data_IF_838052130017
#
_entry.id   IF_838052130017
#
_cell.length_a   1.000
_cell.length_b   1.000
_cell.length_c   1.000
_cell.angle_alpha   90.00
_cell.angle_beta   90.00
_cell.angle_gamma   90.00
#
_symmetry.space_group_name_H-M   'P 1'
#
loop_
_entity.id
_entity.type
_entity.pdbx_description
1 polymer ?
#
# COMPACT_ATOMS: atom_id res chain seq x y z
N UNK A 1 24.39 3.29 -56.34
CA UNK A 1 24.62 4.62 -55.32
C UNK A 1 23.64 5.01 -54.42
N UNK A 2 24.60 5.25 -53.19
CA UNK A 2 24.23 6.08 -52.39
C UNK A 2 24.11 7.59 -52.87
N UNK A 3 23.53 8.38 -51.78
CA UNK A 3 23.06 8.80 -50.98
C UNK A 3 21.87 9.27 -50.13
N UNK A 4 21.75 9.85 -48.77
CA UNK A 4 22.95 9.90 -47.25
C UNK A 4 21.29 10.21 -46.35
N UNK A 5 21.76 9.97 -45.00
CA UNK A 5 21.90 10.42 -43.32
C UNK A 5 20.63 11.56 -43.72
N UNK A 6 19.44 10.92 -42.60
CA UNK A 6 19.21 11.94 -41.78
C UNK A 6 18.61 11.13 -39.83
N UNK A 7 19.45 11.75 -39.41
CA UNK A 7 19.73 11.26 -37.49
C UNK A 7 18.40 11.76 -36.77
N UNK A 8 18.26 11.02 -35.24
CA UNK A 8 18.05 11.46 -34.55
C UNK A 8 16.00 11.39 -33.59
N UNK A 9 15.99 10.23 -32.53
CA UNK A 9 15.15 10.84 -31.54
C UNK A 9 14.92 9.72 -30.81
N UNK A 10 15.85 9.55 -29.94
CA UNK A 10 15.50 8.63 -28.66
C UNK A 10 14.49 9.30 -27.97
N UNK A 11 13.21 9.28 -27.74
CA UNK A 11 12.36 9.77 -26.69
C UNK A 11 11.71 9.04 -25.84
N UNK A 12 12.22 8.69 -24.20
CA UNK A 12 11.97 7.98 -23.17
C UNK A 12 10.82 8.97 -22.45
N UNK A 13 9.52 8.98 -22.51
CA UNK A 13 8.66 9.83 -21.72
C UNK A 13 8.90 9.23 -20.60
N UNK A 14 9.41 10.39 -19.56
CA UNK A 14 9.48 10.70 -17.89
C UNK A 14 8.51 10.54 -17.83
N UNK A 15 7.63 9.79 -16.85
CA UNK A 15 6.50 10.14 -15.89
C UNK A 15 7.28 10.43 -14.55
N UNK A 16 6.75 12.31 -14.61
CA UNK A 16 7.43 12.89 -13.14
C UNK A 16 6.21 12.59 -12.51
N UNK A 17 6.52 12.15 -11.04
CA UNK A 17 5.69 12.46 -10.11
C UNK A 17 5.83 14.00 -9.62
N UNK A 18 3.91 14.45 -9.75
CA UNK A 18 4.01 15.53 -8.92
C UNK A 18 3.45 15.22 -7.88
N UNK A 19 3.42 15.47 -6.48
CA UNK A 19 3.14 15.84 -5.11
C UNK A 19 2.30 17.28 -4.97
N UNK A 20 1.21 17.56 -4.76
CA UNK A 20 0.39 18.10 -5.12
C UNK A 20 0.28 18.75 -3.00
N UNK A 21 0.42 19.49 -2.68
CA UNK A 21 0.58 20.15 -1.07
C UNK A 21 -1.06 20.66 -0.69
N UNK A 22 -2.12 20.09 -0.60
CA UNK A 22 -3.20 20.30 0.29
C UNK A 22 -3.11 20.41 1.68
N UNK A 23 -3.07 21.33 1.96
CA UNK A 23 -2.85 21.66 3.77
C UNK A 23 -3.97 20.88 5.05
N UNK A 24 -3.93 19.51 4.21
CA UNK A 24 -4.41 18.82 5.48
C UNK A 24 -3.49 17.57 4.50
N UNK A 25 -2.57 16.79 5.65
CA UNK A 25 -2.18 15.17 6.14
C UNK A 25 -2.42 14.48 4.61
N UNK A 26 -2.54 14.60 3.84
CA UNK A 26 -2.71 14.09 2.62
C UNK A 26 -1.93 14.14 1.53
N UNK A 27 -0.66 13.48 1.02
CA UNK A 27 0.20 13.52 -0.09
C UNK A 27 -0.67 13.37 -1.09
N UNK A 28 -0.87 13.46 -2.57
CA UNK A 28 -1.72 12.78 -3.48
C UNK A 28 -0.52 12.26 -4.59
N UNK A 29 -0.55 11.45 -4.63
CA UNK A 29 0.33 10.29 -6.16
C UNK A 29 -0.74 10.22 -7.05
N UNK A 30 -1.22 10.82 -8.12
CA UNK A 30 -1.78 10.11 -9.30
C UNK A 30 -1.01 10.15 -10.11
N UNK A 31 -1.45 8.85 -11.38
CA UNK A 31 -0.94 8.50 -12.32
C UNK A 31 -1.92 9.01 -13.66
N UNK A 32 -2.00 10.15 -14.21
CA UNK A 32 -2.48 10.17 -15.27
C UNK A 32 -1.55 11.29 -16.57
N UNK A 33 -2.22 10.69 -17.78
CA UNK A 33 -1.45 11.39 -18.70
C UNK A 33 -2.06 11.56 -19.58
N UNK A 34 -2.10 12.81 -19.76
CA UNK A 34 -2.48 14.09 -21.54
C UNK A 34 -1.65 14.92 -21.54
N UNK A 35 -1.50 15.18 -22.84
CA UNK A 35 -0.73 16.29 -23.27
C UNK A 35 -1.23 17.50 -23.49
N UNK A 36 -0.54 18.52 -23.08
CA UNK A 36 -1.29 19.75 -23.15
C UNK A 36 0.16 20.71 -23.11
N UNK A 37 0.32 21.80 -24.25
CA UNK A 37 1.45 22.49 -24.80
C UNK A 37 1.87 23.85 -23.91
N UNK A 38 2.95 24.07 -24.16
CA UNK A 38 3.85 25.05 -22.84
C UNK A 38 3.06 26.79 -22.96
N UNK A 39 3.49 26.97 -21.58
CA UNK A 39 3.56 28.68 -21.77
C UNK A 39 4.36 29.06 -20.11
N UNK A 40 5.55 29.68 -20.59
CA UNK A 40 6.01 30.94 -19.64
C UNK A 40 6.62 30.22 -18.25
N UNK A 41 7.98 30.49 -18.56
CA UNK A 41 9.11 31.25 -17.61
C UNK A 41 8.76 31.20 -16.04
N UNK A 42 9.72 30.57 -15.42
CA UNK A 42 10.39 30.60 -13.96
C UNK A 42 11.26 32.06 -14.02
N UNK A 43 10.94 32.59 -12.51
CA UNK A 43 12.04 33.08 -11.76
C UNK A 43 11.93 32.54 -11.00
N UNK A 44 13.76 32.36 -10.88
CA UNK A 44 14.97 31.81 -9.82
C UNK A 44 15.29 32.67 -8.43
N UNK A 45 15.03 32.31 -7.41
CA UNK A 45 15.45 32.21 -5.90
C UNK A 45 15.89 31.69 -4.97
N UNK A 46 16.86 31.29 -4.66
CA UNK A 46 17.86 31.04 -3.31
C UNK A 46 16.54 30.27 -2.19
N UNK A 47 16.69 28.52 -2.27
CA UNK A 47 17.89 28.42 -0.90
C UNK A 47 17.81 28.50 0.67
N UNK A 48 17.51 27.73 1.25
CA UNK A 48 18.31 27.31 2.23
C UNK A 48 17.53 26.17 3.05
N UNK A 49 17.74 24.39 2.73
CA UNK A 49 17.42 23.46 3.32
C UNK A 49 18.99 22.48 3.83
N UNK A 50 18.83 22.38 5.71
CA UNK A 50 19.53 21.90 6.19
C UNK A 50 19.86 20.59 6.21
N UNK A 51 20.73 20.08 6.36
CA UNK A 51 20.87 18.23 5.80
C UNK A 51 20.18 18.12 7.01
N UNK A 52 19.32 17.01 6.99
CA UNK A 52 18.29 15.94 7.29
C UNK A 52 19.72 15.10 8.10
N UNK A 53 20.36 14.96 8.97
CA UNK A 53 21.09 13.68 9.46
C UNK A 53 20.19 12.12 9.87
N UNK A 54 20.13 11.30 8.73
CA UNK A 54 19.63 10.24 9.11
C UNK A 54 20.65 9.35 10.53
N UNK A 55 19.73 9.04 11.27
CA UNK A 55 20.11 8.24 12.53
C UNK A 55 20.40 6.63 12.24
N UNK A 56 20.66 6.17 11.03
CA UNK A 56 21.07 5.05 10.60
C UNK A 56 22.42 4.95 10.52
N UNK A 57 23.76 4.58 11.13
CA UNK A 57 25.04 4.08 11.01
C UNK A 57 24.52 2.07 11.88
N UNK A 58 25.23 1.84 10.80
CA UNK A 58 25.57 0.37 10.90
C UNK A 58 26.91 0.45 11.83
N UNK A 59 26.76 0.12 13.27
CA UNK A 59 28.42 0.18 13.74
C UNK A 59 28.63 -0.65 14.48
N UNK A 60 29.78 -1.81 14.45
CA UNK A 60 30.03 -2.86 14.61
C UNK A 60 30.20 -3.01 16.34
N UNK A 61 29.60 -3.66 17.28
CA UNK A 61 29.56 -4.07 18.44
C UNK A 61 31.02 -4.63 18.76
N UNK A 62 31.66 -3.91 19.34
CA UNK A 62 32.74 -4.62 20.68
C UNK A 62 32.70 -4.60 21.81
N UNK A 63 32.50 -5.73 22.46
CA UNK A 63 32.82 -5.80 23.85
C UNK A 63 33.05 -4.87 24.71
N UNK A 64 32.48 -4.18 25.71
CA UNK A 64 32.61 -3.92 26.68
C UNK A 64 31.91 -4.24 28.21
N UNK A 65 32.19 -4.60 29.07
CA UNK A 65 32.41 -4.36 30.71
C UNK A 65 30.86 -4.15 31.60
N UNK A 66 30.31 -5.31 32.12
CA UNK A 66 30.21 -5.60 32.82
C UNK A 66 30.18 -5.00 34.45
N UNK A 67 29.58 -3.84 35.08
CA UNK A 67 29.14 -3.17 36.11
C UNK A 67 27.29 -3.07 36.79
N UNK A 68 27.75 -4.16 38.24
CA UNK A 68 27.01 -4.19 38.72
C UNK A 68 26.12 -3.14 39.49
N UNK A 69 24.51 -2.87 39.21
CA UNK A 69 23.54 -1.43 40.39
C UNK A 69 22.74 -1.49 40.22
N UNK A 70 21.72 -1.10 40.98
CA UNK A 70 20.15 -0.91 41.20
C UNK A 70 19.27 -1.68 40.06
N UNK A 71 18.24 -1.60 40.70
CA UNK A 71 16.37 -2.24 40.03
C UNK A 71 16.37 -1.02 39.36
N UNK A 72 17.27 -0.73 37.65
CA UNK A 72 15.80 0.09 37.21
C UNK A 72 15.16 -0.72 36.33
N UNK A 73 14.00 -0.08 36.56
CA UNK A 73 12.71 -0.28 35.68
C UNK A 73 13.38 -0.46 34.10
N UNK A 74 13.33 -1.86 33.58
CA UNK A 74 13.78 -2.34 32.61
C UNK A 74 12.72 -1.49 31.26
N UNK A 75 13.20 -0.43 30.65
CA UNK A 75 13.11 0.25 30.05
C UNK A 75 13.18 -0.42 28.94
N UNK A 76 12.20 -0.21 27.95
CA UNK A 76 12.72 -1.10 26.36
C UNK A 76 13.35 0.51 25.84
N UNK A 77 14.49 -0.11 24.83
CA UNK A 77 14.92 0.84 23.52
C UNK A 77 14.04 1.22 22.84
N UNK A 78 14.37 2.42 22.33
CA UNK A 78 13.50 3.02 21.16
C UNK A 78 13.11 1.97 20.09
N UNK A 79 13.96 0.93 19.92
CA UNK A 79 14.20 0.16 18.75
C UNK A 79 13.32 -1.39 19.02
N UNK A 80 13.59 -1.32 20.20
CA UNK A 80 12.65 -2.39 20.96
C UNK A 80 11.17 -2.50 21.01
N UNK A 81 10.54 -0.67 21.23
CA UNK A 81 9.76 -0.73 21.28
C UNK A 81 8.91 -0.20 20.03
N UNK A 82 9.65 0.28 18.92
CA UNK A 82 9.25 0.31 17.59
C UNK A 82 8.80 -1.04 17.08
N UNK A 83 9.99 -1.97 17.20
CA UNK A 83 9.67 -3.42 16.87
C UNK A 83 8.53 -3.98 17.57
N UNK A 84 7.94 -3.76 18.47
CA UNK A 84 7.05 -4.83 19.54
C UNK A 84 5.51 -3.96 18.93
N UNK A 85 5.85 -2.87 18.66
CA UNK A 85 4.13 -1.74 18.01
C UNK A 85 4.26 -2.51 16.68
N UNK A 86 5.24 -2.20 15.90
CA UNK A 86 5.05 -3.29 14.26
C UNK A 86 4.62 -4.60 14.91
N UNK A 87 4.49 -5.26 15.34
CA UNK A 87 4.29 -6.74 15.91
C UNK A 87 3.16 -6.90 16.37
N UNK A 88 2.62 -5.89 16.82
CA UNK A 88 1.37 -5.86 17.26
C UNK A 88 0.35 -5.52 16.06
N UNK A 89 0.96 -4.70 15.20
CA UNK A 89 0.03 -4.12 14.39
C UNK A 89 0.07 -5.19 13.14
N UNK A 90 0.95 -6.01 12.60
CA UNK A 90 1.01 -7.31 11.98
C UNK A 90 0.49 -8.03 12.68
N UNK A 91 0.05 -8.40 13.93
CA UNK A 91 -0.84 -9.72 14.44
C UNK A 91 -2.27 -9.49 14.56
N UNK A 92 -2.37 -7.76 14.50
CA UNK A 92 -3.84 -7.37 13.97
C UNK A 92 -4.13 -7.57 13.10
N UNK A 93 -3.31 -7.00 12.17
CA UNK A 93 -4.11 -7.63 10.46
C UNK A 93 -3.92 -9.19 10.27
N UNK A 94 -3.23 -9.97 10.84
CA UNK A 94 -3.11 -11.43 10.56
C UNK A 94 -4.78 -11.37 11.12
N UNK A 95 -4.68 -11.71 12.15
CA UNK A 95 -6.23 -12.13 13.73
C UNK A 95 -7.19 -11.35 12.22
N UNK A 96 -7.42 -10.12 11.77
CA UNK A 96 -8.47 -9.66 10.93
C UNK A 96 -8.28 -10.56 9.61
N UNK A 97 -7.19 -10.85 8.92
CA UNK A 97 -7.20 -11.54 7.77
C UNK A 97 -7.94 -13.16 7.96
N UNK A 98 -7.40 -13.90 9.05
CA UNK A 98 -8.56 -15.55 9.31
C UNK A 98 -9.77 -14.76 9.75
N UNK A 99 -10.25 -13.91 10.27
CA UNK A 99 -11.56 -13.85 10.63
C UNK A 99 -12.40 -13.58 9.42
N UNK A 100 -11.90 -12.67 7.82
CA UNK A 100 -12.40 -12.52 7.47
C UNK A 100 -12.46 -14.04 6.33
N UNK A 101 -11.00 -14.86 6.43
CA UNK A 101 -11.18 -16.26 5.56
C UNK A 101 -12.54 -17.16 6.40
N UNK A 102 -12.53 -17.18 7.79
CA UNK A 102 -13.68 -17.62 8.23
C UNK A 102 -15.35 -17.42 7.63
N UNK A 103 -15.42 -15.59 7.87
CA UNK A 103 -16.71 -15.76 6.92
C UNK A 103 -16.72 -15.70 5.90
N UNK A 104 -15.67 -15.90 4.70
CA UNK A 104 -16.05 -16.07 3.62
C UNK A 104 -16.52 -18.05 3.26
N UNK A 105 -15.77 -18.71 4.62
CA UNK A 105 -16.09 -20.08 4.29
C UNK A 105 -17.24 -20.51 5.29
N UNK A 106 -17.94 -19.74 5.91
CA UNK A 106 -19.38 -19.40 6.70
C UNK A 106 -20.25 -19.33 5.42
N UNK A 107 -20.16 -18.20 4.74
CA UNK A 107 -20.87 -17.70 3.58
C UNK A 107 -20.96 -19.66 2.90
N UNK A 108 -19.72 -19.68 1.82
CA UNK A 108 -19.52 -20.95 1.31
C UNK A 108 -20.52 -21.90 1.83
N UNK A 109 -20.25 -22.49 3.14
CA UNK A 109 -21.42 -23.41 3.89
C UNK A 109 -22.95 -23.03 3.78
N UNK A 110 -23.25 -21.61 3.90
CA UNK A 110 -24.69 -21.57 3.63
C UNK A 110 -24.83 -21.68 2.49
N UNK A 111 -24.17 -22.18 1.27
CA UNK A 111 -24.58 -21.83 -0.39
C UNK A 111 -24.40 -20.67 -1.09
N UNK A 112 -24.05 -19.48 -0.17
CA UNK A 112 -23.75 -18.13 -0.48
C UNK A 112 -21.92 -18.52 -1.52
N UNK A 113 -22.15 -18.40 -2.55
CA UNK A 113 -20.80 -17.83 -3.41
C UNK A 113 -20.10 -16.74 -3.05
N UNK A 114 -20.23 -15.59 -2.36
CA UNK A 114 -19.88 -14.76 -2.36
C UNK A 114 -20.34 -13.96 -0.67
N UNK A 115 -19.51 -13.67 -0.23
CA UNK A 115 -20.09 -13.09 1.20
C UNK A 115 -20.42 -11.98 0.87
N UNK A 116 -21.47 -11.34 1.66
CA UNK A 116 -21.84 -9.64 2.06
C UNK A 116 -21.09 -8.87 2.24
N UNK A 117 -20.34 -7.66 1.70
CA UNK A 117 -19.38 -6.93 1.34
C UNK A 117 -19.23 -6.30 3.04
N UNK A 118 -20.41 -6.26 3.68
CA UNK A 118 -20.13 -5.57 4.60
C UNK A 118 -19.58 -6.84 5.85
N UNK A 119 -19.68 -8.17 5.63
CA UNK A 119 -18.86 -9.26 6.42
C UNK A 119 -17.34 -9.33 6.15
N UNK A 120 -16.89 -8.37 5.27
CA UNK A 120 -15.77 -8.45 4.92
C UNK A 120 -14.64 -7.30 4.97
N UNK A 121 -15.27 -6.14 5.60
CA UNK A 121 -14.24 -5.24 6.66
C UNK A 121 -14.82 -5.19 7.96
N UNK A 122 -13.38 -5.86 8.99
CA UNK A 122 -13.73 -6.15 10.30
C UNK A 122 -12.72 -5.19 11.08
N UNK A 123 -11.99 -4.33 10.61
CA UNK A 123 -11.34 -3.31 11.29
C UNK A 123 -11.87 -2.43 11.87
N UNK A 124 -12.43 -2.74 13.12
CA UNK A 124 -13.32 -1.54 14.02
C UNK A 124 -13.34 -0.33 13.32
N UNK A 125 -12.02 0.57 13.13
CA UNK A 125 -11.71 1.69 13.63
C UNK A 125 -12.36 2.41 11.82
N UNK A 126 -12.95 1.33 11.18
CA UNK A 126 -12.87 1.78 9.69
C UNK A 126 -14.57 1.43 9.95
N UNK A 127 -15.26 0.83 10.52
CA UNK A 127 -16.61 0.90 10.68
C UNK A 127 -17.38 1.83 11.33
N UNK A 128 -16.39 2.10 12.39
CA UNK A 128 -16.68 3.67 13.46
C UNK A 128 -16.41 4.96 12.24
N UNK A 129 -15.45 4.63 11.28
CA UNK A 129 -14.80 5.68 10.44
C UNK A 129 -16.30 5.89 9.30
N UNK A 130 -16.92 4.83 8.99
CA UNK A 130 -17.98 4.32 7.97
C UNK A 130 -18.94 3.96 8.59
N UNK A 131 -19.85 4.95 9.49
CA UNK A 131 -21.19 4.53 10.02
C UNK A 131 -21.78 4.70 8.81
N UNK A 132 -23.21 4.01 8.81
CA UNK A 132 -24.35 3.71 7.72
C UNK A 132 -23.77 3.07 6.38
N UNK A 133 -22.19 3.34 5.87
CA UNK A 133 -21.71 3.40 4.26
C UNK A 133 -22.67 2.03 3.91
N UNK A 134 -22.51 1.11 4.46
CA UNK A 134 -22.82 -0.33 4.16
C UNK A 134 -24.20 -0.20 3.64
N UNK A 135 -24.95 0.47 4.24
CA UNK A 135 -26.83 0.30 4.64
C UNK A 135 -27.24 1.27 2.88
N UNK A 136 -26.40 1.86 2.68
CA UNK A 136 -26.60 2.89 1.54
C UNK A 136 -27.74 2.40 0.45
N UNK A 137 -28.19 2.54 -0.48
CA UNK A 137 -28.21 1.69 -1.62
C UNK A 137 -27.81 1.34 -2.53
N UNK A 138 -26.42 2.65 -2.91
CA UNK A 138 -25.70 2.04 -3.71
C UNK A 138 -24.36 0.56 -2.95
N UNK A 139 -24.04 0.62 -1.66
CA UNK A 139 -23.32 -0.21 -1.13
C UNK A 139 -24.43 -1.52 -1.48
N UNK A 140 -25.89 -2.21 -1.13
CA UNK A 140 -26.58 -2.85 -1.47
C UNK A 140 -26.42 -3.62 -2.61
N UNK A 141 -27.04 -2.60 -3.61
CA UNK A 141 -26.40 -2.90 -5.63
C UNK A 141 -25.49 -3.26 -5.71
N UNK A 142 -23.84 -2.78 -5.24
CA UNK A 142 -22.78 -3.10 -5.37
C UNK A 142 -22.60 -4.59 -5.00
N UNK A 143 -23.10 -5.50 -3.24
CA UNK A 143 -23.00 -6.19 -2.87
C UNK A 143 -23.69 -7.71 -3.95
N UNK A 144 -25.31 -6.84 -4.09
CA UNK A 144 -25.96 -7.67 -4.94
C UNK A 144 -25.52 -8.00 -6.47
N UNK A 145 -24.58 -7.14 -6.96
CA UNK A 145 -23.96 -6.94 -8.02
C UNK A 145 -22.80 -7.92 -8.32
N UNK A 146 -21.66 -8.10 -7.21
CA UNK A 146 -20.72 -8.76 -7.38
C UNK A 146 -21.40 -10.06 -6.60
N UNK A 147 -22.08 -10.95 -5.98
CA UNK A 147 -22.61 -12.05 -5.91
C UNK A 147 -23.07 -12.43 -6.87
N UNK A 148 -24.16 -11.99 -7.76
CA UNK A 148 -24.41 -12.28 -8.83
C UNK A 148 -23.25 -12.55 -9.82
N UNK A 149 -22.76 -11.43 -10.20
CA UNK A 149 -21.21 -12.13 -10.78
C UNK A 149 -20.45 -13.00 -10.41
N UNK A 150 -20.55 -13.14 -9.19
CA UNK A 150 -19.80 -14.57 -8.01
C UNK A 150 -19.96 -16.00 -8.69
N UNK A 151 -21.47 -16.13 -9.61
CA UNK A 151 -22.02 -17.40 -10.45
C UNK A 151 -21.32 -17.72 -11.46
N UNK A 152 -21.08 -16.54 -12.10
CA UNK A 152 -20.13 -16.96 -13.12
C UNK A 152 -19.10 -17.66 -13.33
N UNK A 153 -18.32 -17.64 -14.54
CA UNK A 153 -17.50 -18.59 -14.71
C UNK A 153 -16.01 -17.66 -14.75
N UNK A 154 -16.49 -16.31 -15.01
CA UNK A 154 -15.23 -15.24 -14.59
C UNK A 154 -14.36 -15.41 -13.00
N UNK A 155 -13.66 -15.32 -12.86
CA UNK A 155 -12.70 -15.59 -11.61
C UNK A 155 -12.99 -14.41 -11.45
N UNK A 156 -13.07 -13.65 -9.99
CA UNK A 156 -13.06 -12.61 -9.54
C UNK A 156 -11.98 -12.49 -8.26
N UNK A 157 -11.12 -11.13 -8.23
CA UNK A 157 -9.92 -11.09 -7.68
C UNK A 157 -9.64 -9.47 -7.06
N UNK A 158 -9.57 -9.51 -6.13
CA UNK A 158 -8.94 -10.59 -5.48
C UNK A 158 -10.15 -11.65 -4.83
N UNK A 159 -9.42 -13.09 -3.82
CA UNK A 159 -10.64 -13.38 -3.19
C UNK A 159 -11.18 -12.68 -2.00
N UNK A 160 -12.26 -12.95 -1.92
CA UNK A 160 -13.11 -12.34 -1.13
C UNK A 160 -12.50 -11.80 0.12
N UNK A 161 -11.99 -12.45 1.03
CA UNK A 161 -11.14 -12.40 2.13
C UNK A 161 -10.24 -10.85 2.18
N UNK A 162 -9.58 -11.09 0.94
CA UNK A 162 -8.31 -9.75 0.91
C UNK A 162 -9.25 -8.43 -0.21
N UNK A 163 -10.94 -8.62 -0.05
CA UNK A 163 -11.47 -7.05 -1.08
C UNK A 163 -11.23 -6.19 -0.77
N UNK A 164 -11.15 -5.80 1.09
CA UNK A 164 -11.03 -4.82 1.88
C UNK A 164 -9.23 -4.95 2.60
N UNK A 165 -8.95 -5.79 2.48
CA UNK A 165 -7.64 -5.84 2.59
C UNK A 165 -6.79 -4.46 3.08
N UNK A 166 -7.02 -3.57 2.33
CA UNK A 166 -6.04 -2.09 2.60
C UNK A 166 -6.90 -1.15 4.08
N UNK A 167 -8.16 -1.38 3.71
CA UNK A 167 -8.39 -1.19 5.26
C UNK A 167 -8.36 -1.77 6.64
N UNK A 168 -8.44 -2.87 6.17
CA UNK A 168 -8.31 -4.54 7.51
C UNK A 168 -6.73 -3.82 7.89
N UNK A 169 -5.78 -3.69 7.24
CA UNK A 169 -4.38 -3.83 7.16
C UNK A 169 -3.57 -2.66 7.43
N UNK A 170 -4.91 -1.64 7.55
CA UNK A 170 -4.38 -0.21 8.14
C UNK A 170 -5.01 0.78 8.62
N UNK A 171 -4.92 0.66 10.30
CA UNK A 171 -5.51 1.15 10.90
C UNK A 171 -6.50 2.58 10.45
N UNK A 172 -7.74 2.90 10.54
CA UNK A 172 -7.83 4.69 10.38
C UNK A 172 -6.82 5.28 11.34
N UNK A 173 -6.74 5.41 12.12
CA UNK A 173 -6.27 5.65 13.47
C UNK A 173 -4.53 5.93 13.40
N UNK A 174 -4.36 5.34 12.50
CA UNK A 174 -2.88 5.09 12.09
C UNK A 174 -1.97 5.55 10.52
N UNK A 175 -3.37 5.65 10.02
CA UNK A 175 -3.30 6.10 8.42
C UNK A 175 -2.44 7.55 8.32
N UNK A 176 -1.33 7.75 7.65
CA UNK A 176 -0.43 8.75 7.46
C UNK A 176 -0.30 9.06 5.74
N UNK A 177 -0.45 8.02 5.09
CA UNK A 177 -0.19 8.13 3.62
C UNK A 177 -1.65 7.71 2.60
N UNK A 178 -2.04 8.17 1.55
CA UNK A 178 -2.84 7.00 1.08
C UNK A 178 -2.33 6.72 -0.44
N UNK A 179 -2.05 6.22 -0.86
CA UNK A 179 -2.12 5.54 -2.52
C UNK A 179 -2.40 4.95 -3.19
N UNK A 180 -3.30 5.35 -4.44
CA UNK A 180 -4.11 4.86 -4.97
C UNK A 180 -3.41 4.66 -6.34
N UNK A 181 -3.93 3.06 -6.18
CA UNK A 181 -3.79 2.04 -7.73
C UNK A 181 -5.42 2.18 -8.47
N UNK A 182 -5.51 1.88 -9.84
CA UNK A 182 -7.00 1.90 -10.64
C UNK A 182 -7.20 0.61 -10.52
N UNK A 183 -6.98 -0.81 -10.54
CA UNK A 183 -7.90 -1.81 -10.28
C UNK A 183 -6.59 -2.83 -10.09
N UNK A 184 -7.05 -4.10 -9.41
CA UNK A 184 -6.45 -5.16 -8.95
C UNK A 184 -5.76 -5.91 -10.27
N UNK A 185 -4.59 -6.80 -9.81
CA UNK A 185 -3.96 -7.17 -10.85
C UNK A 185 -5.08 -9.10 -11.21
N UNK A 186 -4.98 -9.02 -12.48
CA UNK A 186 -6.03 -9.57 -12.86
C UNK A 186 -5.47 -11.71 -13.07
N UNK A 187 -4.06 -11.55 -12.95
CA UNK A 187 -3.45 -12.78 -12.54
C UNK A 187 -3.66 -13.13 -11.61
N UNK A 188 -3.96 -15.23 -12.16
CA UNK A 188 -4.14 -15.89 -10.52
C UNK A 188 -3.17 -16.09 -9.70
N UNK A 189 -3.80 -15.23 -8.15
CA UNK A 189 -2.89 -15.23 -6.86
C UNK A 189 -1.71 -13.95 -7.16
N UNK A 190 -2.27 -13.43 -7.87
CA UNK A 190 -1.59 -11.80 -7.99
C UNK A 190 -2.01 -10.53 -7.16
N UNK A 191 -3.71 -10.82 -7.24
CA UNK A 191 -4.02 -9.20 -6.56
C UNK A 191 -4.04 -9.97 -4.98
N UNK A 192 -4.13 -9.20 -3.89
CA UNK A 192 -3.67 -9.61 -2.55
C UNK A 192 -4.35 -8.39 -1.62
N UNK A 193 -5.60 -7.11 -2.64
CA UNK A 193 -6.09 -6.35 -1.53
C UNK A 193 -5.24 -4.89 -1.20
N UNK A 194 -4.08 -5.11 -1.95
CA UNK A 194 -3.22 -3.41 -1.46
C UNK A 194 -2.75 -3.49 -2.58
N UNK A 195 -2.94 -1.99 -3.44
CA UNK A 195 -2.83 -1.33 -4.60
C UNK A 195 -0.65 -1.97 -4.85
N UNK A 196 -0.51 -2.10 -6.19
CA UNK A 196 1.11 -2.20 -6.47
C UNK A 196 1.33 -3.80 -5.81
N UNK A 197 0.89 -3.85 -4.80
CA UNK A 197 1.45 -5.61 -4.10
C UNK A 197 1.15 -6.59 -4.20
N UNK A 198 1.93 -7.80 -4.50
CA UNK A 198 1.90 -8.88 -4.82
C UNK A 198 2.28 -9.77 -3.53
N UNK A 199 1.99 -11.20 -3.65
CA UNK A 199 2.26 -12.09 -2.79
C UNK A 199 3.62 -12.71 -2.95
N UNK A 200 4.29 -12.88 -1.61
CA UNK A 200 5.74 -13.33 -1.85
C UNK A 200 5.63 -14.73 -2.58
N UNK A 201 6.87 -14.77 -3.44
CA UNK A 201 6.92 -15.39 -4.67
C UNK A 201 6.40 -15.17 -5.87
N UNK A 202 5.23 -14.22 -5.85
CA UNK A 202 5.17 -13.70 -6.95
C UNK A 202 6.21 -12.80 -7.54
N UNK A 203 5.98 -12.99 -9.04
CA UNK A 203 6.89 -12.48 -9.70
C UNK A 203 6.22 -11.08 -9.54
N UNK A 204 7.30 -9.92 -9.27
CA UNK A 204 7.19 -8.15 -9.21
C UNK A 204 6.43 -7.72 -10.37
N UNK A 205 5.57 -6.51 -10.80
CA UNK A 205 4.95 -6.08 -11.41
C UNK A 205 5.91 -5.24 -12.02
N UNK A 206 5.76 -4.41 -13.40
CA UNK A 206 6.53 -3.75 -13.61
C UNK A 206 6.55 -2.53 -13.56
N UNK A 207 5.39 -2.05 -12.57
CA UNK A 207 4.63 -0.93 -12.03
C UNK A 207 5.63 -0.74 -10.35
N UNK A 208 5.72 -1.94 -9.93
CA UNK A 208 6.15 -1.79 -8.70
C UNK A 208 7.74 -1.64 -8.91
N UNK A 209 8.68 -2.26 -9.71
CA UNK A 209 9.68 -2.63 -10.06
C UNK A 209 10.08 -0.95 -10.03
N UNK A 210 9.37 -0.15 -11.01
CA UNK A 210 9.76 1.08 -10.98
C UNK A 210 9.22 2.14 -10.07
N UNK A 211 8.55 1.61 -8.82
CA UNK A 211 8.73 2.22 -7.57
C UNK A 211 10.04 2.19 -7.12
N UNK A 212 10.19 0.87 -6.78
CA UNK A 212 11.33 0.58 -5.68
C UNK A 212 12.54 1.31 -6.63
N UNK A 213 13.03 1.36 -8.08
CA UNK A 213 14.20 1.80 -8.72
C UNK A 213 13.63 3.42 -8.02
N UNK A 214 12.96 3.82 -8.17
CA UNK A 214 12.43 5.59 -7.81
C UNK A 214 12.90 5.75 -6.24
N UNK A 215 12.41 4.83 -5.34
CA UNK A 215 12.71 5.10 -4.03
C UNK A 215 14.60 5.17 -3.76
N UNK A 216 15.01 3.65 -4.40
CA UNK A 216 16.26 3.52 -4.49
C UNK A 216 16.73 5.02 -4.76
N UNK A 217 17.05 5.40 -5.77
CA UNK A 217 17.58 6.99 -6.46
C UNK A 217 16.87 7.91 -5.40
N UNK A 218 15.68 7.80 -4.81
CA UNK A 218 15.25 8.87 -4.02
C UNK A 218 16.15 9.08 -2.61
N UNK A 219 16.31 7.91 -1.84
CA UNK A 219 16.60 7.92 -0.67
C UNK A 219 17.42 6.81 -0.35
N UNK A 220 17.74 5.99 -1.03
CA UNK A 220 19.20 5.24 -1.39
C UNK A 220 18.77 3.79 -0.50
N UNK A 221 17.88 3.12 -0.58
CA UNK A 221 16.96 2.42 0.01
C UNK A 221 17.49 1.32 -0.61
N UNK A 222 17.76 -0.03 0.28
CA UNK A 222 18.01 -1.17 -1.32
C UNK A 222 16.55 -2.08 -1.71
N UNK A 223 17.16 -2.41 -2.12
CA UNK A 223 15.92 -2.80 -2.96
C UNK A 223 15.21 -4.17 -2.83
N UNK A 224 13.73 -4.09 -2.27
CA UNK A 224 13.19 -6.15 -1.62
C UNK A 224 13.09 -6.34 -2.64
N UNK A 225 14.13 -8.21 -2.30
CA UNK A 225 13.70 -9.12 -3.10
C UNK A 225 11.99 -9.99 -3.17
N UNK A 226 11.42 -9.22 -2.70
CA UNK A 226 9.48 -9.19 -3.22
C UNK A 226 8.86 -8.22 -3.23
N UNK A 227 7.53 -8.48 -3.95
CA UNK A 227 6.20 -7.70 -4.11
C UNK A 227 5.28 -7.56 -2.93
N UNK A 228 5.72 -8.17 -1.69
CA UNK A 228 4.53 -7.75 -0.74
C UNK A 228 4.98 -6.45 -0.09
N UNK A 229 3.58 -5.69 0.06
CA UNK A 229 3.80 -4.13 0.69
C UNK A 229 3.26 -4.47 2.10
N UNK A 230 2.31 -4.81 2.63
CA UNK A 230 1.87 -5.42 4.15
C UNK A 230 2.56 -4.55 4.93
N UNK A 231 3.91 -4.26 4.72
CA UNK A 231 4.51 -3.82 6.16
C UNK A 231 4.66 -2.21 5.94
N UNK A 232 4.17 -1.29 4.30
CA UNK A 232 3.76 -0.24 4.40
C UNK A 232 2.18 0.18 4.90
N UNK A 233 1.36 -1.17 4.69
CA UNK A 233 0.00 -1.04 5.24
C UNK A 233 -0.16 -0.71 6.92
N UNK A 234 0.20 -1.73 7.67
CA UNK A 234 0.72 -2.18 8.97
C UNK A 234 1.08 -0.29 9.66
N UNK A 235 2.19 0.27 8.84
CA UNK A 235 2.98 1.42 9.00
C UNK A 235 1.71 2.53 9.42
N UNK A 236 1.00 2.48 8.11
CA UNK A 236 0.00 3.47 7.81
C UNK A 236 -0.01 4.13 6.57
N UNK A 237 0.17 3.19 5.71
CA UNK A 237 -0.22 3.66 3.99
C UNK A 237 -0.81 2.98 3.67
N UNK A 238 -1.91 3.37 3.32
CA UNK A 238 -3.42 2.84 2.81
C UNK A 238 -3.21 2.94 1.44
N UNK A 239 -2.93 1.58 0.67
CA UNK A 239 -2.64 0.88 -0.35
C UNK A 239 -3.83 0.87 -1.09
N UNK A 240 -4.93 1.55 -1.74
CA UNK A 240 -5.94 1.28 -2.43
C UNK A 240 -6.32 1.60 -3.40
N UNK A 241 -6.94 0.58 -4.64
CA UNK A 241 -7.11 0.73 -5.47
C UNK A 241 -8.84 1.45 -5.68
N UNK A 242 -8.86 2.12 -6.88
CA UNK A 242 -10.33 3.10 -7.12
C UNK A 242 -11.19 2.08 -7.63
N UNK A 243 -10.86 0.77 -7.98
CA UNK A 243 -11.62 -0.41 -8.10
C UNK A 243 -10.98 -1.44 -7.44
N UNK A 244 -11.87 -2.40 -6.60
CA UNK A 244 -11.86 -3.06 -5.29
C UNK A 244 -11.77 -4.79 -5.68
N UNK A 245 -12.48 -5.11 -7.05
CA UNK A 245 -12.68 -6.47 -7.64
C UNK A 245 -13.03 -6.57 -9.54
#
# INVERSE_FOLDING_TARGET
>A
MLPSKTNNGLFQAHKRLRVADSGKNAVWISSNGKNGEPGDEVPESEKTVTPYSSPFKCENNENQGLKEGTAAEMQLSPQQVFRMEMNKTIARAKRIHRICEQRVAEAKAKGMPFPKLEDLLVDETWLDALPSEFQKPYMQKLSEFIVRESRGSTPIYPPPALVFNALNTCPFEKLKVVIIGQDPYHGPGQAMGLCFSVPNGIKMPSSLVNIFKEIQQDVGCSLPSHGNLERWAVQGVLLLNTVLT
#
